data_IF_402740766667
#
_entry.id   IF_402740766667
#
_cell.length_a   1.000
_cell.length_b   1.000
_cell.length_c   1.000
_cell.angle_alpha   90.00
_cell.angle_beta   90.00
_cell.angle_gamma   90.00
#
_symmetry.space_group_name_H-M   'P 1'
#
loop_
_entity.id
_entity.type
_entity.pdbx_description
1 polymer ?
#
# COMPACT_ATOMS: atom_id res chain seq x y z
N UNK A 1 -10.18 13.18 13.80
CA UNK A 1 -8.75 12.82 13.13
C UNK A 1 -8.69 11.22 13.55
N UNK A 2 -9.29 10.93 15.08
CA UNK A 2 -8.50 9.41 15.30
C UNK A 2 -9.91 8.62 15.12
N UNK A 3 -10.99 8.92 14.47
CA UNK A 3 -11.50 7.98 14.33
C UNK A 3 -11.49 7.58 12.95
N UNK A 4 -11.17 8.78 11.74
CA UNK A 4 -11.04 8.29 10.65
C UNK A 4 -9.78 7.52 10.05
N UNK A 5 -8.61 7.37 10.77
CA UNK A 5 -7.76 6.40 10.72
C UNK A 5 -7.75 4.65 10.50
N UNK A 6 -8.91 4.35 11.50
CA UNK A 6 -9.20 2.69 11.13
C UNK A 6 -10.13 2.65 9.97
N UNK A 7 -10.64 3.78 9.73
CA UNK A 7 -11.73 3.28 8.79
C UNK A 7 -10.75 3.38 7.34
N UNK A 8 -9.80 3.90 7.17
CA UNK A 8 -8.60 3.56 6.08
C UNK A 8 -8.06 2.81 6.13
N UNK A 9 -7.77 2.22 7.20
CA UNK A 9 -6.93 0.46 7.19
C UNK A 9 -7.72 -0.05 6.86
N UNK A 10 -9.10 -0.27 6.94
CA UNK A 10 -9.89 -0.88 6.39
C UNK A 10 -10.33 -0.86 5.39
N UNK A 11 -10.45 0.09 4.53
CA UNK A 11 -10.50 0.32 2.85
C UNK A 11 -9.53 -0.25 2.41
N UNK A 12 -7.87 0.41 3.09
CA UNK A 12 -6.77 0.11 2.20
C UNK A 12 -6.54 -1.54 2.51
N UNK A 13 -7.16 -2.48 3.49
CA UNK A 13 -7.21 -3.58 3.34
C UNK A 13 -7.49 -4.48 2.25
N UNK A 14 -9.26 -3.66 2.06
CA UNK A 14 -10.16 -4.18 1.11
C UNK A 14 -9.64 -4.14 -0.12
N UNK A 15 -9.40 -2.85 -0.47
CA UNK A 15 -8.48 -2.28 -1.84
C UNK A 15 -7.39 -2.96 -1.50
N UNK A 16 -6.73 -3.51 -1.22
CA UNK A 16 -5.06 -4.39 -1.14
C UNK A 16 -5.58 -6.36 -1.92
N UNK A 17 -6.58 -6.54 -1.16
CA UNK A 17 -7.44 -7.88 -1.68
C UNK A 17 -8.13 -7.69 -3.18
N UNK A 18 -8.76 -6.59 -3.43
CA UNK A 18 -9.11 -6.55 -4.77
C UNK A 18 -8.01 -6.66 -5.96
N UNK A 19 -6.61 -5.76 -5.54
CA UNK A 19 -5.61 -5.49 -6.25
C UNK A 19 -5.42 -7.15 -6.39
N UNK A 20 -5.25 -7.71 -5.25
CA UNK A 20 -4.23 -9.07 -5.11
C UNK A 20 -5.02 -9.95 -5.96
N UNK A 21 -6.58 -9.70 -5.96
CA UNK A 21 -7.76 -10.37 -7.15
C UNK A 21 -7.26 -10.15 -8.27
N UNK A 22 -6.91 -9.10 -8.64
CA UNK A 22 -6.92 -8.87 -10.05
C UNK A 22 -5.81 -9.09 -10.25
N UNK A 23 -4.50 -8.56 -9.98
CA UNK A 23 -3.46 -8.99 -10.24
C UNK A 23 -2.89 -10.43 -10.57
N UNK A 24 -3.22 -11.18 -9.91
CA UNK A 24 -3.76 -13.21 -9.86
C UNK A 24 -4.26 -13.54 -11.26
N UNK A 25 -5.74 -12.81 -11.24
CA UNK A 25 -5.94 -12.76 -12.39
C UNK A 25 -5.61 -12.79 -13.73
N UNK A 26 -5.03 -11.39 -13.95
CA UNK A 26 -3.87 -11.12 -14.96
C UNK A 26 -3.02 -12.19 -14.87
N UNK A 27 -2.05 -12.52 -13.81
CA UNK A 27 -1.31 -13.54 -14.01
C UNK A 27 -1.43 -14.86 -14.66
N UNK A 28 -2.64 -15.27 -14.00
CA UNK A 28 -3.29 -16.71 -14.47
C UNK A 28 -3.52 -16.16 -16.26
N UNK A 29 -4.16 -15.49 -16.54
CA UNK A 29 -4.54 -15.06 -18.27
C UNK A 29 -3.19 -15.32 -18.84
N UNK A 30 -1.96 -14.98 -18.47
CA UNK A 30 -0.50 -14.97 -19.32
C UNK A 30 -0.15 -16.19 -19.14
N UNK A 31 -0.99 -17.74 -18.03
CA UNK A 31 -0.50 -18.45 -18.07
C UNK A 31 -1.48 -19.53 -19.36
N UNK A 32 -3.14 -18.87 -19.24
CA UNK A 32 -3.61 -19.78 -20.04
C UNK A 32 -4.23 -19.16 -21.14
N UNK A 33 -4.57 -17.95 -21.55
CA UNK A 33 -5.19 -17.56 -22.85
C UNK A 33 -4.40 -17.33 -24.16
N UNK A 34 -2.59 -17.15 -23.99
CA UNK A 34 -2.06 -17.27 -25.06
C UNK A 34 -1.44 -18.35 -25.56
N UNK A 35 -2.15 -19.92 -25.16
CA UNK A 35 -2.22 -20.76 -25.97
C UNK A 35 -0.38 -21.26 -26.32
N UNK A 36 0.55 -20.73 -25.94
CA UNK A 36 1.85 -21.20 -25.73
C UNK A 36 2.04 -21.68 -24.54
N UNK A 37 1.81 -23.19 -24.21
CA UNK A 37 2.31 -23.98 -23.67
C UNK A 37 4.10 -23.69 -23.36
N UNK A 38 4.54 -23.12 -23.83
CA UNK A 38 6.00 -22.90 -23.60
C UNK A 38 7.16 -22.66 -22.56
N UNK A 39 8.39 -23.36 -22.45
CA UNK A 39 9.28 -22.57 -21.24
C UNK A 39 9.08 -21.51 -21.14
N UNK A 40 8.60 -20.36 -21.68
CA UNK A 40 8.06 -18.67 -21.98
C UNK A 40 6.86 -18.36 -21.24
N UNK A 41 5.99 -18.93 -20.51
CA UNK A 41 5.22 -18.83 -20.05
C UNK A 41 5.22 -17.95 -18.69
N UNK A 42 6.00 -16.57 -18.77
CA UNK A 42 7.01 -16.52 -17.70
C UNK A 42 5.45 -15.29 -17.08
N UNK A 43 5.00 -15.25 -16.30
CA UNK A 43 4.18 -13.55 -15.83
C UNK A 43 5.18 -12.60 -15.52
N UNK A 44 4.18 -11.13 -16.19
CA UNK A 44 5.24 -10.22 -16.07
C UNK A 44 5.73 -9.91 -14.79
N UNK A 45 6.99 -9.56 -14.21
CA UNK A 45 7.53 -8.82 -13.04
C UNK A 45 6.85 -7.60 -12.93
N UNK A 46 5.96 -6.83 -13.41
CA UNK A 46 5.12 -6.02 -12.95
C UNK A 46 4.35 -6.10 -12.32
N UNK A 47 3.48 -7.28 -12.46
CA UNK A 47 2.72 -7.83 -12.21
C UNK A 47 2.87 -8.67 -10.98
N UNK A 48 3.90 -9.72 -10.93
CA UNK A 48 4.06 -10.05 -9.51
C UNK A 48 4.69 -9.17 -8.62
N UNK A 49 5.67 -8.06 -9.02
CA UNK A 49 5.66 -7.38 -7.77
C UNK A 49 4.58 -6.34 -7.28
N UNK A 50 3.19 -6.00 -7.87
CA UNK A 50 1.90 -5.53 -7.48
C UNK A 50 1.56 -6.47 -6.90
N UNK A 51 1.13 -8.19 -6.78
CA UNK A 51 1.31 -9.33 -6.15
C UNK A 51 1.49 -9.52 -4.51
N UNK A 52 3.18 -9.17 -4.49
CA UNK A 52 4.01 -9.03 -3.48
C UNK A 52 3.67 -7.70 -3.02
N UNK A 53 3.05 -6.92 -3.30
CA UNK A 53 3.15 -4.84 -2.52
C UNK A 53 1.21 -5.46 -2.09
N UNK A 54 0.57 -6.15 -2.29
CA UNK A 54 -0.75 -6.35 -1.61
C UNK A 54 -0.38 -7.54 -0.70
N UNK A 55 0.15 -8.30 -1.02
CA UNK A 55 0.79 -9.02 0.35
C UNK A 55 1.01 -8.56 1.42
N UNK A 56 2.61 -7.62 0.92
CA UNK A 56 3.23 -6.92 1.86
C UNK A 56 2.11 -5.71 2.19
N UNK A 57 1.53 -5.04 1.67
CA UNK A 57 0.18 -4.02 2.55
C UNK A 57 -0.39 -5.23 3.62
N UNK A 58 -1.18 -5.61 3.34
CA UNK A 58 -1.67 -6.76 4.48
C UNK A 58 -1.06 -6.68 5.80
N UNK A 59 0.56 -7.26 5.62
CA UNK A 59 1.51 -7.37 6.85
C UNK A 59 1.39 -5.88 7.41
N UNK A 60 1.67 -5.17 6.42
CA UNK A 60 1.88 -4.06 7.26
C UNK A 60 0.63 -3.60 7.86
N UNK A 61 -0.56 -3.60 7.07
CA UNK A 61 -1.98 -3.30 7.52
C UNK A 61 -1.89 -3.66 9.19
N UNK A 62 -1.86 -5.77 9.02
CA UNK A 62 -1.77 -6.07 10.49
C UNK A 62 -0.81 -5.46 11.25
N UNK A 63 0.02 -5.32 10.99
CA UNK A 63 0.87 -4.90 12.38
C UNK A 63 0.53 -3.28 12.50
N UNK A 64 0.37 -1.88 11.40
CA UNK A 64 -0.02 -0.75 11.81
C UNK A 64 -1.37 -0.22 12.91
N UNK A 65 -1.98 -1.89 12.62
CA UNK A 65 -3.99 -2.06 12.85
C UNK A 65 -3.98 -2.73 14.14
N UNK A 66 -3.38 -3.60 14.55
CA UNK A 66 -3.40 -4.76 15.13
C UNK A 66 -2.43 -4.64 16.39
N UNK A 67 -1.08 -3.85 16.21
CA UNK A 67 -0.33 -3.82 17.36
C UNK A 67 -0.62 -2.69 18.51
N UNK A 68 -1.16 -1.20 18.31
CA UNK A 68 -1.79 -0.30 19.08
C UNK A 68 -2.84 -1.08 19.52
N UNK A 69 -4.00 -1.96 19.59
CA UNK A 69 -4.69 -2.51 20.23
C UNK A 69 -4.90 -3.51 20.80
N UNK A 70 -3.69 -4.45 20.49
CA UNK A 70 -3.31 -5.62 21.54
C UNK A 70 -1.69 -5.52 22.27
N UNK A 71 -0.63 -4.89 21.67
CA UNK A 71 0.31 -5.56 22.28
C UNK A 71 1.12 -3.71 21.92
N UNK A 72 1.13 -2.35 22.83
CA UNK A 72 1.58 -1.26 23.23
C UNK A 72 2.34 -1.65 22.94
N UNK A 73 3.41 -2.39 24.15
CA UNK A 73 5.17 -2.57 24.03
C UNK A 73 5.98 -2.77 23.32
N UNK A 74 4.85 -3.51 21.69
CA UNK A 74 5.81 -3.73 20.34
C UNK A 74 5.56 -2.54 19.61
N UNK A 75 5.01 -1.83 19.92
CA UNK A 75 4.49 -0.75 18.98
C UNK A 75 5.81 0.68 18.95
N UNK A 76 6.39 0.55 17.99
CA UNK A 76 7.33 1.93 17.61
C UNK A 76 7.25 2.66 16.92
N UNK A 77 6.56 3.98 17.22
CA UNK A 77 6.10 4.95 15.78
C UNK A 77 6.71 5.20 15.00
N UNK A 78 8.06 4.55 14.47
CA UNK A 78 9.09 5.11 13.71
C UNK A 78 8.86 4.33 13.02
N UNK A 79 8.83 2.77 13.36
CA UNK A 79 8.80 1.54 12.67
C UNK A 79 7.57 1.72 11.76
N UNK A 80 6.08 2.02 12.60
CA UNK A 80 5.02 2.33 11.77
C UNK A 80 5.12 3.02 10.64
N UNK A 81 5.90 4.23 10.88
CA UNK A 81 6.29 5.50 10.23
C UNK A 81 6.81 5.07 8.91
N UNK A 82 8.03 4.28 8.84
CA UNK A 82 8.93 3.88 7.99
C UNK A 82 8.16 2.90 7.16
N UNK A 83 7.56 1.81 7.68
CA UNK A 83 6.31 0.62 7.09
C UNK A 83 5.60 1.90 5.94
N UNK A 84 4.99 2.56 6.77
CA UNK A 84 3.81 3.55 5.75
C UNK A 84 4.46 3.80 4.68
N UNK A 85 5.79 4.41 4.90
CA UNK A 85 6.52 5.13 3.53
C UNK A 85 7.04 4.45 2.80
N UNK A 86 7.51 3.27 2.83
CA UNK A 86 7.93 2.61 2.00
C UNK A 86 6.56 1.86 1.47
N UNK A 87 5.49 1.32 2.10
CA UNK A 87 4.50 1.03 1.38
C UNK A 87 3.67 1.80 0.17
N UNK A 88 3.69 3.08 0.49
CA UNK A 88 3.28 4.40 -0.20
C UNK A 88 4.27 4.71 -1.20
N UNK A 89 5.51 4.35 -1.33
CA UNK A 89 6.76 4.75 -2.43
C UNK A 89 5.99 3.01 -3.08
N UNK A 90 5.96 1.82 -3.00
CA UNK A 90 5.71 0.73 -3.66
C UNK A 90 4.70 0.61 -4.54
N UNK A 91 3.20 1.60 -3.54
CA UNK A 91 2.63 1.17 -4.32
C UNK A 91 2.26 2.54 -5.73
N UNK A 92 3.03 3.85 -5.10
CA UNK A 92 3.15 4.46 -6.59
C UNK A 92 4.14 4.55 -7.28
N UNK A 93 5.26 3.23 -7.47
CA UNK A 93 6.13 3.22 -8.41
C UNK A 93 4.99 1.75 -9.42
N UNK A 94 4.92 1.02 -8.32
CA UNK A 94 3.69 -0.10 -8.93
C UNK A 94 2.81 0.17 -9.67
N UNK A 95 1.96 1.52 -8.97
CA UNK A 95 1.15 1.99 -10.12
C UNK A 95 1.63 2.60 -11.55
N UNK A 96 2.69 3.48 -11.76
CA UNK A 96 3.24 3.64 -12.70
C UNK A 96 3.10 2.52 -13.56
N UNK A 97 4.08 1.84 -12.69
CA UNK A 97 5.11 0.75 -13.86
C UNK A 97 3.89 -0.01 -14.09
N UNK A 98 3.04 -0.58 -13.76
CA UNK A 98 1.54 -0.75 -14.41
C UNK A 98 0.65 -0.82 -15.30
N UNK A 99 0.59 1.43 -15.02
CA UNK A 99 -0.18 1.93 -15.98
C UNK A 99 0.78 1.90 -16.99
N UNK A 100 1.76 2.45 -17.06
CA UNK A 100 2.37 2.43 -18.45
C UNK A 100 2.77 1.07 -19.68
N UNK A 101 2.53 -0.06 -18.12
CA UNK A 101 2.49 -1.43 -19.32
C UNK A 101 1.24 -2.04 -19.92
N UNK A 102 -0.14 -1.32 -18.78
CA UNK A 102 -0.96 -1.35 -19.33
C UNK A 102 -1.71 -0.68 -20.98
N UNK A 103 -1.01 0.99 -20.65
CA UNK A 103 -1.50 1.29 -21.71
C UNK A 103 -2.64 1.94 -21.51
N UNK A 104 -3.52 2.85 -23.06
CA UNK A 104 -4.76 2.70 -23.19
C UNK A 104 -5.77 2.29 -24.28
N UNK A 105 -5.38 0.04 -23.82
CA UNK A 105 -6.06 0.08 -24.87
C UNK A 105 -7.49 -0.01 -24.90
N UNK A 106 -8.18 0.00 -25.96
CA UNK A 106 -9.57 -0.37 -26.04
C UNK A 106 -10.43 -1.86 -25.67
N UNK A 107 -10.68 -2.03 -24.38
CA UNK A 107 -10.73 -3.11 -23.98
C UNK A 107 -12.20 -3.68 -24.29
N UNK A 108 -13.18 -3.31 -24.78
CA UNK A 108 -14.49 -3.79 -25.54
C UNK A 108 -15.21 -4.71 -24.73
N UNK A 109 -15.53 -5.91 -24.94
CA UNK A 109 -15.82 -6.95 -23.92
C UNK A 109 -15.17 -7.50 -23.60
N UNK A 110 -13.29 -7.55 -23.61
CA UNK A 110 -12.68 -8.29 -23.40
C UNK A 110 -12.42 -7.94 -21.76
N UNK A 111 -12.70 -9.26 -20.65
CA UNK A 111 -12.74 -8.71 -19.52
C UNK A 111 -11.04 -8.68 -18.86
N UNK A 112 -10.15 -9.83 -19.77
CA UNK A 112 -9.23 -9.55 -19.38
C UNK A 112 -7.92 -8.06 -19.46
N UNK A 113 -8.47 -7.46 -20.68
CA UNK A 113 -8.00 -5.81 -20.78
C UNK A 113 -8.63 -5.03 -19.53
N UNK A 114 -10.03 -5.24 -19.20
CA UNK A 114 -10.57 -4.61 -18.60
C UNK A 114 -10.28 -4.82 -17.16
N UNK A 115 -9.86 -5.74 -16.48
CA UNK A 115 -9.42 -6.02 -15.02
C UNK A 115 -7.64 -5.55 -14.99
N UNK A 116 -7.10 -5.49 -15.83
CA UNK A 116 -5.32 -4.84 -16.10
C UNK A 116 -5.76 -3.39 -16.14
N UNK A 117 -6.90 -2.65 -16.56
CA UNK A 117 -7.24 -1.26 -16.17
C UNK A 117 -7.51 -1.20 -14.74
N UNK A 118 -8.38 -1.65 -14.90
CA UNK A 118 -9.06 -1.56 -12.90
C UNK A 118 -8.27 -1.60 -12.23
N UNK A 119 -6.92 -2.61 -12.59
CA UNK A 119 -6.24 -2.81 -11.65
C UNK A 119 -5.09 -1.74 -11.34
N UNK A 120 -5.03 -1.01 -12.69
CA UNK A 120 -3.91 0.28 -12.82
C UNK A 120 -5.18 1.23 -11.79
N UNK A 121 -6.02 1.50 -11.70
CA UNK A 121 -7.28 2.27 -10.77
C UNK A 121 -7.37 2.21 -9.17
N UNK A 122 -7.03 1.06 -9.42
CA UNK A 122 -7.13 0.42 -7.85
C UNK A 122 -5.90 0.25 -7.14
N UNK A 123 -4.92 0.55 -7.49
CA UNK A 123 -3.39 0.54 -7.19
C UNK A 123 -3.05 2.09 -7.00
N UNK A 124 -3.51 2.62 -7.68
CA UNK A 124 -3.76 4.76 -7.66
C UNK A 124 -4.55 5.04 -6.37
N UNK A 125 -5.42 4.16 -5.92
CA UNK A 125 -6.25 4.45 -5.26
C UNK A 125 -5.89 3.89 -3.91
N UNK A 126 -4.79 2.94 -4.12
CA UNK A 126 -4.36 2.49 -2.40
C UNK A 126 -3.24 3.29 -2.13
N UNK A 127 -2.14 3.60 -2.95
CA UNK A 127 -1.21 4.88 -2.97
C UNK A 127 -1.78 5.96 -2.57
N UNK A 128 -3.36 7.00 -3.01
CA UNK A 128 -3.63 7.37 -2.07
C UNK A 128 -3.69 7.34 -0.66
N UNK A 129 -4.22 6.55 -0.39
CA UNK A 129 -4.78 5.82 1.15
C UNK A 129 -3.45 5.84 1.29
N UNK A 130 -2.71 4.91 1.58
CA UNK A 130 -1.06 4.91 2.00
C UNK A 130 -0.44 6.93 2.36
N UNK A 131 -0.34 7.26 1.38
CA UNK A 131 0.11 8.58 1.10
C UNK A 131 -0.70 9.22 2.16
N UNK A 132 -1.92 9.33 2.58
CA UNK A 132 -2.76 9.77 3.40
C UNK A 132 -2.38 9.75 4.81
N UNK A 133 -2.13 8.30 5.06
CA UNK A 133 -2.20 7.69 6.38
C UNK A 133 -0.57 7.84 6.67
N UNK A 134 0.41 7.91 5.68
CA UNK A 134 1.52 7.94 6.16
C UNK A 134 2.00 9.97 6.42
N UNK A 135 0.79 11.08 5.65
CA UNK A 135 1.00 12.38 6.19
C UNK A 135 0.89 12.48 7.43
N UNK A 136 -0.70 11.62 7.80
CA UNK A 136 -1.02 11.49 9.40
C UNK A 136 -0.17 11.24 10.28
N UNK A 137 0.55 10.22 10.13
CA UNK A 137 1.45 9.73 11.37
C UNK A 137 2.52 10.50 11.32
N UNK A 138 3.51 10.85 10.20
CA UNK A 138 4.38 11.93 9.63
C UNK A 138 3.96 13.72 10.80
N UNK A 139 2.69 14.15 10.90
CA UNK A 139 2.52 14.95 11.85
C UNK A 139 2.52 15.04 12.69
N UNK A 140 1.82 13.67 13.05
CA UNK A 140 1.85 13.35 14.80
C UNK A 140 2.96 13.26 15.66
N UNK A 141 4.25 12.36 14.10
CA UNK A 141 5.09 12.80 14.61
C UNK A 141 5.97 13.87 14.61
N UNK A 142 5.70 14.53 14.06
CA UNK A 142 6.26 15.89 14.12
C UNK A 142 5.67 17.20 15.34
N UNK A 143 4.64 16.89 15.66
CA UNK A 143 3.61 17.72 16.46
C UNK A 143 4.47 16.68 18.35
N UNK A 144 4.97 15.39 18.47
CA UNK A 144 5.38 14.76 19.26
C UNK A 144 6.32 15.51 19.44
N UNK A 145 7.45 15.85 18.73
CA UNK A 145 8.83 16.55 18.90
C UNK A 145 8.94 17.72 19.80
N UNK A 146 7.62 18.67 19.26
CA UNK A 146 7.81 19.38 19.79
C UNK A 146 7.23 20.04 21.01
N UNK A 147 6.61 19.12 21.85
CA UNK A 147 6.32 19.11 23.41
C UNK A 147 7.54 19.01 24.54
N UNK A 148 8.48 17.58 23.72
CA UNK A 148 9.77 17.28 24.07
C UNK A 148 10.87 18.35 24.67
N UNK A 149 10.71 19.65 23.65
CA UNK A 149 11.48 20.77 23.96
C UNK A 149 11.39 21.56 25.17
N UNK A 150 10.31 21.43 25.40
CA UNK A 150 9.68 22.69 26.81
C UNK A 150 10.11 22.01 28.97
N UNK A 151 11.56 20.85 28.37
CA UNK A 151 11.68 20.37 29.82
C UNK A 151 12.96 21.25 30.02
N UNK A 152 12.90 22.37 31.02
CA UNK A 152 13.71 22.93 31.88
C UNK A 152 15.18 23.49 31.36
N UNK A 153 15.23 24.91 31.76
CA UNK A 153 16.28 24.72 32.85
C UNK A 153 15.89 26.24 33.20
N UNK A 154 15.15 26.59 34.51
CA UNK A 154 14.77 27.37 35.99
C UNK A 154 15.79 26.90 36.87
N UNK A 155 16.72 27.08 37.06
CA UNK A 155 17.36 27.00 38.28
C UNK A 155 16.81 27.52 39.31
N UNK A 156 16.11 27.43 40.66
CA UNK A 156 15.82 28.36 41.98
C UNK A 156 17.44 28.40 42.66
N UNK A 157 17.56 29.46 43.39
CA UNK A 157 18.58 30.08 43.53
C UNK A 157 19.10 31.39 43.13
N UNK A 158 18.49 32.41 43.60
CA UNK A 158 19.56 33.59 44.03
C UNK A 158 18.79 34.36 44.67
#
# INVERSE_FOLDING_TARGET
MVSLVPIAHIVAAVFSIIELGLTSYVASGYNGYNGWSGWWSRSPDIVNFLIFNSVWSLLVLAYVGLTPLYMTRLFHKLVSLALLVITTIFWFAGAIALAVFVGAPHCGANTYCGSAQAAVAFAFFIWAIFMFLTVLDTLEAMRSRGHATKHNHAYPGA
#
